data_IF_019898165958
#
_entry.id   IF_019898165958
#
_cell.length_a   1.000
_cell.length_b   1.000
_cell.length_c   1.000
_cell.angle_alpha   90.00
_cell.angle_beta   90.00
_cell.angle_gamma   90.00
#
_symmetry.space_group_name_H-M   'P 1'
#
loop_
_entity.id
_entity.type
_entity.pdbx_description
1 polymer ?
#
# COMPACT_ATOMS: atom_id res chain seq x y z
N UNK A 1 -40.90 -17.44 -4.98
CA UNK A 1 -39.55 -16.90 -4.44
C UNK A 1 -39.78 -16.70 -3.21
N UNK A 2 -39.40 -16.65 -1.59
CA UNK A 2 -39.35 -15.67 -0.77
C UNK A 2 -37.83 -14.93 -0.62
N UNK A 3 -38.30 -13.83 0.07
CA UNK A 3 -37.29 -13.36 0.51
C UNK A 3 -37.72 -13.09 2.32
N UNK A 4 -36.49 -12.86 3.03
CA UNK A 4 -36.32 -13.21 4.89
C UNK A 4 -36.09 -12.44 4.91
N UNK A 5 -35.87 -11.04 5.76
CA UNK A 5 -35.47 -10.35 6.84
C UNK A 5 -34.53 -10.86 7.81
N UNK A 6 -33.65 -10.54 8.24
CA UNK A 6 -32.89 -10.76 9.67
C UNK A 6 -32.00 -9.65 9.96
N UNK A 7 -32.59 -9.37 11.30
CA UNK A 7 -31.51 -8.16 11.96
C UNK A 7 -30.40 -8.82 12.59
N UNK A 8 -29.32 -8.35 12.07
CA UNK A 8 -28.12 -9.17 12.95
C UNK A 8 -27.42 -7.82 13.69
N UNK A 9 -26.22 -7.97 14.44
CA UNK A 9 -25.45 -7.32 15.20
C UNK A 9 -24.45 -6.97 14.34
N UNK A 10 -24.45 -7.31 13.43
CA UNK A 10 -22.78 -7.20 12.70
C UNK A 10 -23.50 -7.59 11.08
N UNK A 11 -23.20 -7.17 10.32
CA UNK A 11 -23.41 -7.27 8.70
C UNK A 11 -22.51 -8.73 8.74
N UNK A 12 -22.97 -9.73 7.71
CA UNK A 12 -22.32 -11.21 7.04
C UNK A 12 -21.22 -10.39 6.28
N UNK A 13 -19.85 -11.48 6.33
CA UNK A 13 -18.81 -11.48 5.16
C UNK A 13 -19.49 -10.93 3.61
N UNK A 14 -18.78 -9.78 3.11
CA UNK A 14 -19.43 -9.63 1.58
C UNK A 14 -20.65 -8.29 1.74
N UNK A 15 -20.97 -7.80 2.60
CA UNK A 15 -21.42 -6.99 3.15
C UNK A 15 -21.18 -5.48 3.78
N UNK A 16 -21.67 -4.50 3.79
CA UNK A 16 -21.14 -3.33 4.43
C UNK A 16 -22.63 -2.72 5.32
N UNK A 17 -22.43 -2.46 6.28
CA UNK A 17 -23.43 -1.75 7.21
C UNK A 17 -23.84 -0.68 6.67
N UNK A 18 -25.08 0.24 6.14
CA UNK A 18 -25.35 1.41 5.83
C UNK A 18 -26.22 1.97 6.85
N UNK A 19 -26.19 2.92 7.48
CA UNK A 19 -26.67 3.34 8.60
C UNK A 19 -27.36 4.62 7.72
N UNK A 20 -28.88 4.40 7.99
CA UNK A 20 -30.03 5.57 7.25
C UNK A 20 -30.68 6.10 8.48
N UNK A 21 -31.04 7.07 8.74
CA UNK A 21 -32.38 7.65 9.70
C UNK A 21 -33.44 6.84 9.80
N UNK A 22 -33.89 5.58 8.94
CA UNK A 22 -34.92 4.88 9.01
C UNK A 22 -34.77 3.96 9.44
N UNK A 23 -33.41 3.08 8.84
CA UNK A 23 -33.25 1.29 9.41
C UNK A 23 -31.69 1.84 8.73
N UNK A 24 -30.75 0.70 9.64
CA UNK A 24 -29.80 -0.18 9.60
C UNK A 24 -29.89 -1.30 8.74
N UNK A 25 -28.78 -0.82 7.39
CA UNK A 25 -29.26 -1.85 6.14
C UNK A 25 -27.64 -3.26 5.62
N UNK A 26 -28.06 -3.99 5.74
CA UNK A 26 -26.56 -5.05 5.22
C UNK A 26 -26.65 -4.81 3.63
N UNK A 27 -25.67 -3.89 2.68
CA UNK A 27 -25.88 -3.49 1.78
C UNK A 27 -24.21 -4.80 0.93
N UNK A 28 -24.91 -5.24 0.14
CA UNK A 28 -23.87 -6.15 -0.46
C UNK A 28 -22.30 -5.62 -1.30
N UNK A 29 -21.52 -6.25 -1.28
CA UNK A 29 -20.23 -5.22 -1.57
C UNK A 29 -20.17 -5.49 -3.13
N UNK A 30 -19.20 -4.68 -3.54
CA UNK A 30 -19.16 -5.10 -5.37
C UNK A 30 -18.14 -6.41 -5.67
N UNK A 31 -18.80 -7.35 -6.85
CA UNK A 31 -18.48 -8.16 -7.08
C UNK A 31 -16.89 -8.64 -6.91
N UNK A 32 -16.19 -7.48 -6.99
CA UNK A 32 -14.56 -7.60 -7.21
C UNK A 32 -14.06 -7.95 -5.66
N UNK A 33 -14.95 -7.38 -4.47
CA UNK A 33 -14.25 -6.81 -3.74
C UNK A 33 -15.05 -8.31 -2.36
N UNK A 34 -14.02 -8.43 -1.50
CA UNK A 34 -14.56 -9.21 -0.49
C UNK A 34 -14.84 -8.53 0.90
N UNK A 35 -14.27 -7.27 1.08
CA UNK A 35 -14.48 -6.64 2.81
C UNK A 35 -14.70 -5.20 1.51
N UNK A 36 -15.78 -4.41 2.14
CA UNK A 36 -15.95 -3.11 1.89
C UNK A 36 -16.29 -2.23 2.84
N UNK A 37 -15.73 -1.31 3.31
CA UNK A 37 -15.88 -0.23 4.02
C UNK A 37 -17.84 0.86 3.69
N UNK A 38 -17.33 0.83 2.21
CA UNK A 38 -18.83 1.15 1.64
C UNK A 38 -18.43 1.03 0.42
N UNK A 39 -20.07 1.76 -0.60
CA UNK A 39 -20.12 0.72 -1.42
C UNK A 39 -18.92 1.23 -3.10
N UNK A 40 -17.92 2.09 -2.65
CA UNK A 40 -16.94 2.81 -2.60
C UNK A 40 -15.94 2.54 -2.65
N UNK A 41 -15.81 1.96 -1.67
CA UNK A 41 -14.50 1.82 -0.72
C UNK A 41 -14.05 0.21 -0.46
N UNK A 42 -13.76 -0.94 -1.22
CA UNK A 42 -13.06 -1.70 -1.03
C UNK A 42 -12.03 -1.70 0.36
N UNK A 43 -11.82 -2.65 1.22
CA UNK A 43 -10.61 -2.73 2.11
C UNK A 43 -9.86 -4.16 1.84
N UNK A 44 -10.56 -5.07 0.94
CA UNK A 44 -9.81 -6.15 0.81
C UNK A 44 -10.82 -6.73 -0.57
N UNK A 45 -9.85 -6.87 -1.80
CA UNK A 45 -10.40 -7.71 -3.07
C UNK A 45 -10.10 -8.81 -2.68
N UNK A 46 -10.72 -9.28 -3.78
CA UNK A 46 -11.13 -11.12 -4.27
C UNK A 46 -9.67 -11.35 -4.74
N UNK A 47 -9.29 -12.66 -4.75
CA UNK A 47 -8.34 -13.12 -5.32
C UNK A 47 -7.98 -12.55 -6.62
N UNK A 48 -6.58 -12.63 -7.45
CA UNK A 48 -6.89 -12.22 -8.96
C UNK A 48 -7.19 -10.48 -8.80
N UNK A 49 -7.67 -9.85 -8.07
CA UNK A 49 -7.86 -8.52 -8.26
C UNK A 49 -6.48 -7.46 -7.21
N UNK A 50 -6.22 -6.63 -7.36
CA UNK A 50 -4.99 -6.08 -6.64
C UNK A 50 -5.92 -4.45 -6.40
N UNK A 51 -5.24 -4.15 -4.96
CA UNK A 51 -6.35 -3.06 -4.31
C UNK A 51 -6.19 -2.02 -4.87
N UNK A 52 -6.05 -0.47 -5.19
CA UNK A 52 -5.88 0.55 -5.58
C UNK A 52 -6.77 1.46 -5.30
N UNK A 53 -6.60 3.05 -3.90
CA UNK A 53 -7.27 3.56 -3.82
C UNK A 53 -9.10 3.80 -3.60
N UNK A 54 -8.73 2.46 -2.34
CA UNK A 54 -10.27 1.40 -2.28
C UNK A 54 -10.84 1.27 -3.74
N UNK A 55 -10.55 0.28 -4.23
CA UNK A 55 -11.06 0.30 -5.97
C UNK A 55 -10.09 -1.19 -6.26
N UNK A 56 -10.82 -2.27 -6.84
CA UNK A 56 -10.43 -3.89 -7.00
C UNK A 56 -10.16 -3.75 -8.84
N UNK A 57 -8.98 -3.38 -9.02
CA UNK A 57 -8.62 -3.48 -10.47
C UNK A 57 -7.84 -4.85 -10.88
N UNK A 58 -7.80 -5.31 -11.90
CA UNK A 58 -7.69 -6.54 -12.33
C UNK A 58 -6.01 -6.64 -12.34
N UNK A 59 -5.85 -5.47 -13.59
CA UNK A 59 -4.59 -4.98 -13.78
C UNK A 59 -4.40 -3.40 -12.81
N UNK A 60 -3.09 -3.38 -12.35
CA UNK A 60 -2.70 -2.16 -12.21
C UNK A 60 -2.73 -0.88 -12.71
N UNK A 61 -2.59 0.22 -12.93
CA UNK A 61 -2.56 1.50 -13.64
C UNK A 61 -1.45 1.95 -13.58
N UNK A 62 -1.07 2.64 -14.69
CA UNK A 62 0.29 3.62 -15.57
C UNK A 62 1.61 3.62 -14.50
N UNK A 63 2.57 3.26 -13.89
CA UNK A 63 3.56 3.48 -12.45
C UNK A 63 3.20 2.77 -11.55
N UNK A 64 2.29 1.87 -11.33
CA UNK A 64 2.35 1.18 -10.25
C UNK A 64 2.79 -0.29 -10.66
N UNK A 65 2.94 -1.16 -9.92
CA UNK A 65 2.88 -2.54 -9.91
C UNK A 65 2.42 -3.39 -8.97
N UNK A 66 2.06 -4.66 -9.60
CA UNK A 66 1.44 -5.44 -8.33
C UNK A 66 2.02 -6.21 -7.70
N UNK A 67 1.90 -6.19 -6.47
CA UNK A 67 2.38 -6.98 -5.60
C UNK A 67 1.72 -8.02 -5.06
N UNK A 68 2.03 -9.38 -5.43
CA UNK A 68 1.25 -10.32 -5.14
C UNK A 68 1.36 -10.86 -3.12
N UNK A 69 2.02 -10.18 -2.53
CA UNK A 69 2.44 -9.99 -1.20
C UNK A 69 1.11 -9.70 -0.33
N UNK A 70 0.93 -8.33 -0.51
CA UNK A 70 -0.25 -7.69 -0.46
C UNK A 70 -1.78 -7.50 -1.28
N UNK A 71 -1.73 -8.44 -2.05
CA UNK A 71 -2.91 -7.81 -3.30
C UNK A 71 -2.73 -6.17 -3.50
N UNK A 72 -1.72 -5.49 -4.08
CA UNK A 72 -2.26 -4.11 -3.64
C UNK A 72 -1.41 -3.92 -4.81
N UNK A 73 -1.75 -2.18 -5.43
CA UNK A 73 -0.84 -1.73 -6.85
C UNK A 73 0.07 -0.93 -5.84
N UNK A 74 1.54 -0.99 -6.03
CA UNK A 74 2.71 -0.34 -4.78
C UNK A 74 2.97 0.85 -6.45
N UNK A 75 4.01 2.24 -6.15
CA UNK A 75 4.60 2.40 -6.67
C UNK A 75 5.37 1.84 -7.38
N UNK A 76 6.25 1.98 -8.91
CA UNK A 76 6.96 1.67 -9.07
C UNK A 76 8.57 2.41 -8.51
N UNK A 77 9.11 1.86 -7.31
CA UNK A 77 10.24 2.62 -6.91
C UNK A 77 11.17 1.93 -7.40
N UNK A 78 11.65 1.70 -8.65
CA UNK A 78 13.09 1.29 -9.52
C UNK A 78 13.82 2.14 -8.63
N UNK A 79 13.82 2.86 -7.57
CA UNK A 79 15.20 3.28 -7.50
C UNK A 79 16.47 2.12 -6.91
N UNK A 80 16.94 1.40 -8.15
CA UNK A 80 18.39 1.28 -8.34
C UNK A 80 19.34 2.03 -7.56
N UNK A 81 19.43 1.77 -5.96
CA UNK A 81 20.86 2.65 -5.42
C UNK A 81 21.48 1.69 -6.02
N UNK A 82 22.84 2.97 -6.46
CA UNK A 82 24.44 2.05 -7.04
C UNK A 82 25.34 1.97 -5.53
N UNK A 83 25.85 1.22 -5.85
CA UNK A 83 27.00 0.89 -4.75
C UNK A 83 27.60 2.05 -4.37
N UNK A 84 27.80 2.17 -2.52
CA UNK A 84 28.63 3.58 -2.24
C UNK A 84 29.65 3.69 -2.76
N UNK A 85 30.27 5.29 -2.71
CA UNK A 85 32.02 5.83 -3.25
C UNK A 85 32.74 4.34 -1.79
N UNK A 86 34.22 4.67 -3.13
CA UNK A 86 34.94 4.55 -1.84
C UNK A 86 34.99 5.99 -1.02
N UNK A 87 35.77 5.31 0.50
CA UNK A 87 35.41 6.42 1.63
C UNK A 87 36.09 7.46 1.10
N UNK A 88 35.91 8.96 1.39
CA UNK A 88 37.29 10.00 1.50
C UNK A 88 38.68 10.02 2.50
N UNK A 89 39.26 10.55 2.32
CA UNK A 89 40.48 9.95 3.50
C UNK A 89 40.12 10.85 4.78
N UNK A 90 40.45 10.27 5.70
CA UNK A 90 40.46 10.95 6.68
C UNK A 90 40.75 12.16 7.10
N UNK A 91 39.48 13.40 7.12
CA UNK A 91 40.01 14.40 7.32
C UNK A 91 39.62 15.34 8.87
N UNK A 92 40.98 16.47 9.38
CA UNK A 92 39.75 17.42 10.01
C UNK A 92 40.49 18.76 10.55
N UNK A 93 39.11 19.35 10.33
CA UNK A 93 39.23 20.90 9.88
C UNK A 93 40.00 20.93 8.30
N UNK A 94 39.88 20.18 7.08
CA UNK A 94 40.11 20.32 5.63
C UNK A 94 41.34 20.05 5.56
N UNK A 95 42.06 19.29 7.13
CA UNK A 95 43.65 18.73 6.71
C UNK A 95 43.40 17.26 6.84
N UNK A 96 44.62 16.84 6.04
CA UNK A 96 44.63 15.38 5.95
C UNK A 96 45.71 14.76 6.89
N UNK A 97 46.55 15.58 7.00
CA UNK A 97 47.77 14.71 7.99
C UNK A 97 48.36 15.94 9.35
N UNK A 98 48.63 14.90 10.45
CA UNK A 98 48.48 15.46 11.33
C UNK A 98 47.89 15.76 12.92
N UNK A 99 47.25 15.00 12.61
CA UNK A 99 46.09 14.52 13.90
C UNK A 99 45.55 13.47 14.13
N UNK A 100 45.57 12.47 15.10
CA UNK A 100 45.54 11.56 15.95
C UNK A 100 44.12 10.73 15.75
N UNK A 101 42.87 11.79 14.53
CA UNK A 101 41.60 11.21 14.44
C UNK A 101 40.77 11.72 13.77
N UNK A 102 40.03 11.89 12.72
CA UNK A 102 39.46 12.65 11.83
C UNK A 102 37.80 11.95 11.33
N UNK A 103 37.41 12.78 10.32
CA UNK A 103 36.20 12.07 9.56
C UNK A 103 36.34 11.43 8.33
N UNK A 104 35.67 10.67 8.01
CA UNK A 104 35.50 10.05 6.84
C UNK A 104 34.03 10.45 6.09
N UNK A 105 33.76 10.66 4.58
CA UNK A 105 32.55 10.38 3.98
C UNK A 105 32.77 10.02 2.89
N UNK A 106 31.72 9.63 2.41
CA UNK A 106 31.54 8.80 0.96
C UNK A 106 30.04 9.00 0.81
N UNK A 107 29.81 8.93 -0.32
CA UNK A 107 28.42 9.16 -1.15
C UNK A 107 27.94 7.96 -2.10
N UNK A 108 26.46 8.42 -2.04
CA UNK A 108 25.77 7.12 -3.07
C UNK A 108 25.08 7.52 -3.97
N UNK A 109 24.63 7.85 -5.38
CA UNK A 109 23.90 8.11 -6.33
C UNK A 109 22.64 6.74 -6.43
N UNK A 110 21.32 7.43 -7.22
CA UNK A 110 20.66 6.48 -7.94
C UNK A 110 21.09 6.27 -9.12
N UNK A 111 20.88 5.02 -9.27
CA UNK A 111 21.14 4.71 -10.94
C UNK A 111 20.28 4.81 -11.34
#
# INVERSE_FOLDING_TARGET
>A
MKQIGVCLSSCPPGYFGQRSPERNECIKCKADCEACFNQNFCTKCKNGFYLHLGKCLENCPDRLEPNNHTMECNDIVHCKINEWSQWSPCTRKGKTCGFKRGNETRERDYA
#
